data_IF_507404693851
#
_entry.id   IF_507404693851
#
_cell.length_a   1.000
_cell.length_b   1.000
_cell.length_c   1.000
_cell.angle_alpha   90.00
_cell.angle_beta   90.00
_cell.angle_gamma   90.00
#
_symmetry.space_group_name_H-M   'P 1'
#
loop_
_entity.id
_entity.type
_entity.pdbx_description
1 polymer ?
#
# COMPACT_ATOMS: atom_id res chain seq x y z
N UNK A 1 -3.74 -4.85 4.70
CA UNK A 1 -3.87 -5.11 3.48
C UNK A 1 -3.73 -6.23 3.10
N UNK A 2 -4.49 -7.11 2.87
CA UNK A 2 -4.69 -8.50 1.73
C UNK A 2 -3.76 -8.12 0.15
N UNK A 3 -2.65 -8.86 -0.07
CA UNK A 3 -2.46 -8.82 -1.58
C UNK A 3 -3.23 -8.46 -2.67
N UNK A 4 -4.32 -9.73 -1.90
CA UNK A 4 -5.70 -10.11 -3.49
C UNK A 4 -5.93 -8.55 -3.53
N UNK A 5 -6.45 -8.14 -2.05
CA UNK A 5 -7.68 -6.72 -1.49
C UNK A 5 -6.67 -5.63 -2.53
N UNK A 6 -5.56 -5.44 -2.33
CA UNK A 6 -5.02 -4.76 -2.99
C UNK A 6 -4.77 -4.68 -4.27
N UNK A 7 -5.00 -6.02 -5.03
CA UNK A 7 -4.68 -6.18 -6.45
C UNK A 7 -6.10 -5.22 -7.12
N UNK A 8 -6.99 -6.00 -6.63
CA UNK A 8 -8.61 -5.59 -6.67
C UNK A 8 -8.76 -4.15 -7.02
N UNK A 9 -8.47 -3.52 -5.78
CA UNK A 9 -8.18 -1.92 -5.16
C UNK A 9 -7.39 -1.57 -6.47
N UNK A 10 -6.71 -1.70 -6.92
CA UNK A 10 -5.72 -1.26 -7.86
C UNK A 10 -6.37 -1.17 -9.60
N UNK A 11 -7.02 -2.33 -9.38
CA UNK A 11 -7.99 -2.31 -10.82
C UNK A 11 -8.85 -1.82 -10.91
N UNK A 12 -10.05 -1.60 -9.80
CA UNK A 12 -10.85 -0.91 -9.54
C UNK A 12 -10.79 1.09 -9.67
N UNK A 13 -9.32 1.00 -9.24
CA UNK A 13 -8.73 2.53 -8.83
C UNK A 13 -8.26 3.21 -10.40
N UNK A 14 -7.96 2.09 -10.92
CA UNK A 14 -7.74 2.70 -12.60
C UNK A 14 -6.57 3.88 -12.49
N UNK A 15 -6.13 4.04 -11.83
CA UNK A 15 -4.88 4.75 -12.42
C UNK A 15 -4.82 6.31 -12.01
N UNK A 16 -5.96 6.49 -11.38
CA UNK A 16 -5.73 7.99 -10.47
C UNK A 16 -5.13 8.72 -9.87
N UNK A 17 -4.71 9.56 -10.06
CA UNK A 17 -3.58 10.22 -9.13
C UNK A 17 -4.02 9.60 -7.30
N UNK A 18 -3.65 9.38 -6.83
CA UNK A 18 -3.04 8.99 -5.07
C UNK A 18 -2.48 10.06 -4.52
N UNK A 19 -2.99 11.01 -3.49
CA UNK A 19 -2.00 11.47 -2.56
C UNK A 19 -1.31 10.63 -1.29
N UNK A 20 -2.05 8.84 -1.36
CA UNK A 20 -1.62 8.40 -0.54
C UNK A 20 -1.30 8.57 1.21
N UNK A 21 -2.79 9.07 1.00
CA UNK A 21 -2.55 9.16 2.65
C UNK A 21 -2.88 8.62 3.38
N UNK A 22 -3.27 7.18 3.34
CA UNK A 22 -3.15 6.28 4.31
C UNK A 22 -2.53 5.01 3.87
N UNK A 23 -1.57 4.24 4.52
CA UNK A 23 -0.41 3.13 3.89
C UNK A 23 -1.31 2.10 5.03
N UNK A 24 -1.12 0.90 4.46
CA UNK A 24 -1.27 -0.20 5.78
C UNK A 24 -0.01 -1.53 4.77
N UNK A 25 0.14 -2.17 5.72
CA UNK A 25 1.36 -3.32 5.99
C UNK A 25 0.71 -4.28 4.88
N UNK A 26 1.41 -4.38 3.95
CA UNK A 26 0.75 -5.58 3.10
C UNK A 26 1.00 -6.91 3.72
N UNK A 27 -0.11 -7.78 3.99
CA UNK A 27 -0.23 -8.87 4.27
C UNK A 27 -0.37 -9.96 3.58
N UNK A 28 0.18 -11.31 3.54
CA UNK A 28 -0.08 -12.21 2.62
C UNK A 28 -1.00 -13.39 3.40
N UNK A 29 -2.02 -14.11 3.49
CA UNK A 29 -2.15 -15.20 3.50
C UNK A 29 -1.68 -16.56 3.57
N UNK A 30 -1.17 -16.73 3.93
CA UNK A 30 -0.17 -18.39 3.74
C UNK A 30 -1.34 -19.38 3.77
N UNK A 31 -1.19 -21.06 3.21
CA UNK A 31 -2.03 -21.37 2.71
C UNK A 31 -2.58 -22.39 4.38
N UNK A 32 -1.79 -21.79 5.54
CA UNK A 32 -2.33 -22.01 6.63
C UNK A 32 -2.98 -21.27 7.11
N UNK A 33 -4.05 -20.05 6.43
CA UNK A 33 -4.48 -19.07 6.89
C UNK A 33 -3.90 -17.96 7.87
N UNK A 34 -2.68 -18.10 7.90
CA UNK A 34 -1.59 -17.25 8.67
C UNK A 34 -1.07 -15.85 8.04
N UNK A 35 -1.64 -14.90 8.82
CA UNK A 35 -0.98 -13.49 7.54
C UNK A 35 0.37 -13.06 8.22
N UNK A 36 1.43 -13.46 6.92
CA UNK A 36 2.48 -13.41 6.94
C UNK A 36 2.97 -11.93 6.27
N UNK A 37 3.43 -11.09 7.25
CA UNK A 37 3.99 -10.01 6.76
C UNK A 37 4.93 -9.81 5.52
N UNK A 38 4.84 -8.99 4.22
CA UNK A 38 6.00 -9.54 3.62
C UNK A 38 6.81 -8.19 3.50
N UNK A 39 6.19 -7.11 4.51
CA UNK A 39 7.33 -6.22 4.67
C UNK A 39 7.26 -4.75 4.00
N UNK A 40 6.25 -5.23 2.85
CA UNK A 40 5.50 -4.09 2.27
C UNK A 40 4.70 -2.94 2.69
N UNK A 41 4.54 -2.23 1.76
CA UNK A 41 2.57 -1.44 2.58
C UNK A 41 1.99 -0.95 1.24
N UNK A 42 1.44 -1.35 1.56
CA UNK A 42 -0.10 -0.92 0.31
C UNK A 42 -0.69 0.23 1.02
N UNK A 43 -1.29 1.01 -0.32
CA UNK A 43 -2.02 2.32 -0.09
C UNK A 43 -3.63 1.73 0.21
N UNK A 44 -4.10 2.22 0.88
CA UNK A 44 -5.97 1.79 1.33
C UNK A 44 -6.77 2.34 0.27
N UNK A 45 -6.33 3.61 -0.12
CA UNK A 45 -6.93 4.24 -1.01
C UNK A 45 -7.01 3.48 -2.71
N UNK A 46 -5.62 3.37 -3.18
CA UNK A 46 -5.50 3.21 -4.77
C UNK A 46 -5.04 1.61 -4.61
N UNK A 47 -4.70 0.78 -3.44
CA UNK A 47 -4.40 -0.23 -3.77
C UNK A 47 -2.80 -0.31 -4.11
N UNK A 48 -2.29 0.79 -4.45
CA UNK A 48 -0.68 0.64 -5.08
C UNK A 48 0.25 0.29 -3.60
N UNK A 49 1.37 -0.89 -4.01
CA UNK A 49 2.42 -1.84 -2.98
C UNK A 49 3.61 -0.58 -3.33
N UNK A 50 4.27 0.25 -1.63
CA UNK A 50 5.05 0.69 -1.92
C UNK A 50 6.42 -0.14 -0.72
N UNK A 51 7.36 0.23 -1.07
CA UNK A 51 8.53 -0.16 -0.05
C UNK A 51 8.16 0.96 1.57
N UNK A 52 9.18 0.43 2.35
CA UNK A 52 9.56 1.13 3.50
C UNK A 52 10.08 2.75 3.17
N UNK A 53 11.57 2.60 1.71
CA UNK A 53 12.09 3.73 1.57
C UNK A 53 11.10 4.40 0.32
N UNK A 54 9.80 3.83 -0.18
CA UNK A 54 9.17 4.45 -0.99
C UNK A 54 8.22 5.28 -0.56
N UNK A 55 7.51 4.56 0.81
CA UNK A 55 6.53 5.13 1.57
C UNK A 55 7.09 6.57 2.46
N UNK A 56 8.46 6.37 2.73
CA UNK A 56 9.05 7.08 3.60
C UNK A 56 9.55 8.82 2.89
N UNK A 57 9.68 8.26 1.31
CA UNK A 57 9.81 9.23 0.65
C UNK A 57 8.75 10.35 0.34
N UNK A 58 7.55 9.51 0.19
CA UNK A 58 6.43 10.15 -0.41
C UNK A 58 5.72 10.64 1.30
N UNK A 59 5.80 10.11 2.39
CA UNK A 59 5.85 11.17 3.69
C UNK A 59 6.41 12.41 3.52
N UNK A 60 7.92 12.30 3.46
CA UNK A 60 9.33 13.21 3.53
C UNK A 60 8.44 14.55 2.46
N UNK A 61 8.47 13.95 1.32
CA UNK A 61 7.84 14.81 -0.16
C UNK A 61 6.71 15.66 0.64
N UNK A 62 5.57 15.32 1.35
CA UNK A 62 4.46 15.84 1.48
C UNK A 62 4.65 16.41 2.76
N UNK A 63 5.78 15.95 3.78
CA UNK A 63 5.60 16.88 4.96
C UNK A 63 6.63 18.46 4.72
N UNK A 64 7.71 18.30 3.29
CA UNK A 64 8.55 19.49 2.81
C UNK A 64 7.87 20.22 2.27
N UNK A 65 6.52 20.46 2.06
CA UNK A 65 5.64 20.68 0.73
C UNK A 65 5.03 22.09 2.18
N UNK A 66 5.36 22.25 3.13
CA UNK A 66 4.53 23.42 3.89
C UNK A 66 5.84 24.57 4.32
#
# INVERSE_FOLDING_TARGET
MDYLKAEKLRKEWGDKPCSHPNFEVETHLDPEYVAVKTGDYVCTCCGQVFTKEQRDKIIAARNNQK
#
